data_IF_165256455208
#
_entry.id   IF_165256455208
#
_cell.length_a   1.000
_cell.length_b   1.000
_cell.length_c   1.000
_cell.angle_alpha   90.00
_cell.angle_beta   90.00
_cell.angle_gamma   90.00
#
_symmetry.space_group_name_H-M   'P 1'
#
loop_
_entity.id
_entity.type
_entity.pdbx_description
1 polymer ?
#
# COMPACT_ATOMS: atom_id res chain seq x y z
N UNK A 1 37.81 3.94 5.21
CA UNK A 1 37.12 2.81 6.08
C UNK A 1 36.10 3.70 6.58
N UNK A 2 35.17 2.58 6.43
CA UNK A 2 33.70 1.70 6.74
C UNK A 2 32.64 2.87 7.24
N UNK A 3 32.23 3.19 6.25
CA UNK A 3 30.69 4.15 6.45
C UNK A 3 29.93 2.88 6.21
N UNK A 4 29.42 2.65 8.02
CA UNK A 4 28.25 2.07 8.25
C UNK A 4 27.07 2.32 7.26
N UNK A 5 25.89 1.77 6.67
CA UNK A 5 24.50 1.77 6.30
C UNK A 5 23.53 1.33 7.64
N UNK A 6 23.40 2.20 8.14
CA UNK A 6 22.52 1.89 9.23
C UNK A 6 22.04 3.17 10.37
N UNK A 7 21.46 4.09 9.18
CA UNK A 7 20.84 4.85 9.81
C UNK A 7 19.19 4.79 9.64
N UNK A 8 18.47 4.37 11.31
CA UNK A 8 17.84 3.98 11.74
C UNK A 8 16.75 4.64 11.46
N UNK A 9 15.25 4.20 10.95
CA UNK A 9 14.31 4.80 10.70
C UNK A 9 13.29 4.95 12.38
N UNK A 10 13.29 6.20 11.99
CA UNK A 10 12.57 6.70 13.61
C UNK A 10 11.02 5.89 13.00
N UNK A 11 11.03 4.80 13.93
CA UNK A 11 9.44 4.28 13.70
C UNK A 11 8.35 4.90 14.24
N UNK A 12 7.77 5.71 13.79
CA UNK A 12 6.74 6.68 14.42
C UNK A 12 6.36 5.64 15.20
N UNK A 13 6.31 5.74 16.43
CA UNK A 13 5.68 5.15 17.49
C UNK A 13 4.32 5.39 17.51
N UNK A 14 3.48 5.57 17.21
CA UNK A 14 1.82 5.65 17.38
C UNK A 14 0.80 4.97 16.51
N UNK A 15 -0.52 5.23 17.33
CA UNK A 15 -1.47 4.14 16.96
C UNK A 15 -1.62 4.22 15.46
N UNK A 16 -1.70 3.23 14.86
CA UNK A 16 -2.16 2.84 13.22
C UNK A 16 -3.15 3.30 12.23
N UNK A 17 -3.74 4.64 12.67
CA UNK A 17 -3.92 5.27 12.00
C UNK A 17 -3.00 6.07 11.06
N UNK A 18 -3.57 6.27 9.63
CA UNK A 18 -3.13 6.91 8.69
C UNK A 18 -3.85 8.48 8.67
N UNK A 19 -3.80 9.02 9.27
CA UNK A 19 -4.67 9.78 9.79
C UNK A 19 -4.86 11.31 9.23
N UNK A 20 -3.82 11.55 8.53
CA UNK A 20 -3.71 12.68 6.90
C UNK A 20 -4.31 12.70 6.09
N UNK A 21 -4.56 10.94 5.66
CA UNK A 21 -4.81 10.61 4.36
C UNK A 21 -6.21 9.75 4.72
N UNK A 22 -6.99 9.91 5.82
CA UNK A 22 -8.09 9.25 6.24
C UNK A 22 -9.33 10.23 5.58
N UNK A 23 -10.26 9.70 4.81
CA UNK A 23 -11.82 10.14 4.38
C UNK A 23 -12.07 10.96 5.96
N UNK A 24 -13.04 12.30 5.96
CA UNK A 24 -13.59 12.80 6.97
C UNK A 24 -14.85 11.32 7.56
N UNK A 25 -15.58 10.98 6.71
CA UNK A 25 -16.35 9.75 7.19
C UNK A 25 -15.50 8.07 8.20
N UNK A 26 -14.19 8.27 7.60
CA UNK A 26 -13.18 7.33 8.25
C UNK A 26 -12.73 7.92 9.94
N UNK A 27 -12.53 9.28 9.75
CA UNK A 27 -12.18 9.32 11.04
C UNK A 27 -13.73 9.52 11.43
N UNK A 28 -14.51 9.44 11.89
CA UNK A 28 -15.53 10.01 12.25
C UNK A 28 -16.15 8.93 12.93
N UNK A 29 -16.00 7.29 12.27
CA UNK A 29 -16.16 6.16 11.98
C UNK A 29 -17.58 5.54 11.74
N UNK A 30 -18.10 6.98 10.75
CA UNK A 30 -19.25 6.49 10.31
C UNK A 30 -19.56 5.49 9.60
N UNK A 31 -18.80 5.23 8.60
CA UNK A 31 -18.73 3.78 7.91
C UNK A 31 -16.89 3.41 7.81
N UNK A 32 -17.45 2.14 7.19
CA UNK A 32 -16.07 1.56 6.64
C UNK A 32 -15.35 2.40 5.29
N UNK A 33 -14.47 1.84 5.06
CA UNK A 33 -13.78 2.45 3.53
C UNK A 33 -14.54 1.85 2.56
N UNK A 34 -14.69 2.45 1.67
CA UNK A 34 -15.66 2.92 0.44
C UNK A 34 -14.22 3.56 -0.65
N UNK A 35 -14.71 3.20 -2.20
CA UNK A 35 -13.92 3.52 -2.82
C UNK A 35 -14.48 5.04 -2.91
N UNK A 36 -14.96 5.98 -2.89
CA UNK A 36 -15.23 7.28 -1.98
C UNK A 36 -13.82 7.49 -1.06
N UNK A 37 -13.76 6.92 -0.72
CA UNK A 37 -12.48 6.57 0.99
C UNK A 37 -11.00 6.79 0.30
N UNK A 38 -11.08 6.11 -0.48
CA UNK A 38 -10.20 5.56 -1.50
C UNK A 38 -9.56 6.78 -2.37
N UNK A 39 -10.39 7.46 -2.96
CA UNK A 39 -10.27 8.42 -3.86
C UNK A 39 -9.94 9.71 -3.00
N UNK A 40 -9.96 9.89 -1.85
CA UNK A 40 -9.64 10.81 -0.93
C UNK A 40 -7.75 10.45 -0.39
N UNK A 41 -7.65 9.58 -0.08
CA UNK A 41 -6.70 8.97 0.20
C UNK A 41 -6.02 9.31 -0.81
N UNK A 42 -6.18 8.63 -1.96
CA UNK A 42 -5.36 9.12 -3.29
C UNK A 42 -5.25 10.54 -3.68
N UNK A 43 -5.92 11.72 -3.38
CA UNK A 43 -5.93 13.06 -3.28
C UNK A 43 -4.59 13.55 -2.21
N UNK A 44 -4.22 12.90 -1.32
CA UNK A 44 -3.48 13.13 -0.37
C UNK A 44 -2.13 12.41 -0.69
N UNK A 45 -2.70 11.61 -0.91
CA UNK A 45 -1.09 10.47 -2.03
C UNK A 45 -0.61 11.30 -3.09
N UNK A 46 -1.34 11.74 -3.89
CA UNK A 46 -0.88 12.76 -4.71
C UNK A 46 0.04 13.84 -4.16
N UNK A 47 -0.92 14.17 -3.48
CA UNK A 47 -0.24 15.98 -2.80
C UNK A 47 1.55 15.35 -2.18
N UNK A 48 1.31 14.49 -1.68
CA UNK A 48 2.67 13.93 -0.94
C UNK A 48 3.77 13.90 -2.08
N UNK A 49 3.10 13.01 -3.08
CA UNK A 49 4.16 12.77 -4.05
C UNK A 49 4.52 13.71 -4.72
N UNK A 50 3.89 14.98 -5.41
CA UNK A 50 4.20 16.03 -5.83
C UNK A 50 5.03 16.50 -4.93
N UNK A 51 4.70 16.95 -3.71
CA UNK A 51 5.26 17.97 -2.78
C UNK A 51 6.40 17.77 -2.28
N UNK A 52 6.89 15.90 -2.06
CA UNK A 52 7.51 15.22 -1.19
C UNK A 52 7.28 15.91 0.39
N UNK A 53 6.00 16.14 0.75
CA UNK A 53 5.86 16.62 1.96
C UNK A 53 4.20 16.12 2.59
N UNK A 54 4.77 15.66 3.48
CA UNK A 54 3.13 14.44 4.23
C UNK A 54 1.73 15.39 3.87
N UNK A 55 0.73 15.47 3.93
CA UNK A 55 -0.06 16.14 4.16
C UNK A 55 -0.34 16.61 5.42
N UNK A 56 -0.74 17.84 5.24
CA UNK A 56 -0.73 18.96 7.08
C UNK A 56 0.57 19.25 7.42
N UNK A 57 1.64 19.47 6.64
CA UNK A 57 3.13 19.55 7.10
C UNK A 57 2.88 20.67 8.38
N UNK A 58 3.26 20.48 9.36
CA UNK A 58 3.61 21.53 10.48
C UNK A 58 2.48 21.06 11.39
N UNK A 59 1.27 20.63 11.06
CA UNK A 59 0.78 20.62 11.74
C UNK A 59 0.10 19.35 12.87
N UNK A 60 0.40 19.15 13.74
CA UNK A 60 -0.67 18.59 15.25
C UNK A 60 -1.56 17.42 14.24
N UNK A 61 -1.63 16.17 15.21
CA UNK A 61 -2.73 15.42 14.83
C UNK A 61 -3.94 15.89 14.91
N UNK A 62 -4.04 16.63 16.35
CA UNK A 62 -5.28 17.69 16.70
C UNK A 62 -5.52 18.82 15.71
N UNK A 63 -4.59 19.45 15.19
CA UNK A 63 -5.13 20.42 14.43
C UNK A 63 -5.35 19.76 13.04
N UNK A 64 -4.47 18.97 12.66
CA UNK A 64 -5.17 17.89 11.51
C UNK A 64 -6.65 17.56 11.16
N UNK A 65 -7.41 16.77 12.57
CA UNK A 65 -8.75 16.78 12.99
C UNK A 65 -9.43 17.82 13.01
N UNK A 66 -8.99 18.87 13.57
CA UNK A 66 -9.99 20.24 13.54
C UNK A 66 -9.89 20.45 11.85
N UNK A 67 -8.38 20.52 11.50
CA UNK A 67 -9.06 21.54 10.05
C UNK A 67 -9.45 20.38 8.66
N UNK A 68 -10.00 19.00 8.88
CA UNK A 68 -10.49 18.34 8.15
C UNK A 68 -12.04 17.72 8.80
N UNK A 69 -12.38 17.93 9.64
CA UNK A 69 -13.38 17.25 10.23
C UNK A 69 -14.15 18.70 10.52
N UNK A 70 -13.62 19.27 11.26
CA UNK A 70 -14.78 20.94 11.67
C UNK A 70 -14.30 21.83 11.12
N UNK A 71 -12.89 22.19 10.51
CA UNK A 71 -13.16 23.11 9.90
C UNK A 71 -13.51 22.88 8.15
N UNK A 72 -13.33 21.66 7.34
CA UNK A 72 -13.64 21.11 6.43
C UNK A 72 -12.32 21.43 5.29
N UNK A 73 -11.60 21.73 5.97
CA UNK A 73 -10.31 22.30 4.84
C UNK A 73 -9.48 21.34 4.82
N UNK A 74 -9.06 21.32 3.53
CA UNK A 74 -7.31 20.52 3.11
C UNK A 74 -6.36 21.08 2.97
N UNK A 75 -5.10 19.92 2.57
CA UNK A 75 -4.02 21.08 2.78
C UNK A 75 -3.27 22.34 2.25
N UNK A 76 -2.87 23.14 2.30
CA UNK A 76 -2.52 24.33 1.92
C UNK A 76 -1.95 23.89 0.49
N UNK A 77 -2.44 25.15 -0.56
CA UNK A 77 -1.36 24.92 -1.74
C UNK A 77 -0.04 25.22 -1.57
N UNK A 78 0.87 24.52 -2.09
CA UNK A 78 2.04 25.03 -1.57
C UNK A 78 2.67 25.92 -3.42
N UNK A 79 3.76 26.69 -3.33
CA UNK A 79 3.93 27.92 -3.66
C UNK A 79 4.44 27.28 -4.90
N UNK A 80 4.81 26.20 -4.55
CA UNK A 80 5.40 25.40 -6.06
C UNK A 80 5.01 24.22 -6.48
N UNK A 81 4.53 23.96 -6.39
CA UNK A 81 4.03 22.61 -7.03
C UNK A 81 4.47 21.66 -8.25
N UNK A 82 4.22 22.98 -9.16
CA UNK A 82 5.42 22.32 -10.65
C UNK A 82 5.97 23.66 -11.42
N UNK A 83 6.62 23.55 -12.31
CA UNK A 83 7.46 24.43 -13.46
C UNK A 83 5.98 24.95 -14.09
N UNK A 84 5.26 24.30 -14.81
CA UNK A 84 3.76 24.77 -15.87
C UNK A 84 2.81 25.05 -14.47
N UNK A 85 2.38 26.98 -14.58
CA UNK A 85 1.54 27.60 -14.18
C UNK A 85 -0.32 26.75 -13.89
N UNK A 86 -0.30 26.33 -15.65
CA UNK A 86 -1.93 25.61 -15.63
C UNK A 86 -1.68 24.59 -15.20
N UNK A 87 -0.98 23.64 -15.21
CA UNK A 87 -0.99 22.25 -14.78
C UNK A 87 -0.93 22.27 -13.42
N UNK A 88 -0.20 23.24 -12.68
CA UNK A 88 -0.47 23.29 -11.28
C UNK A 88 -1.99 23.89 -10.69
N UNK A 89 -2.46 24.80 -11.38
CA UNK A 89 -4.28 24.78 -11.20
C UNK A 89 -4.57 23.31 -11.58
N UNK A 90 -4.91 23.09 -12.89
CA UNK A 90 -5.55 21.88 -12.82
C UNK A 90 -5.03 20.72 -11.86
N UNK A 91 -4.10 20.29 -11.59
CA UNK A 91 -3.66 19.69 -10.62
C UNK A 91 -4.60 19.39 -9.57
N UNK A 92 -4.25 21.09 -9.14
CA UNK A 92 -4.71 21.06 -7.70
C UNK A 92 -6.36 21.12 -7.55
N UNK A 93 -7.31 21.76 -8.64
CA UNK A 93 -8.27 21.37 -8.74
C UNK A 93 -9.20 20.68 -8.51
N UNK A 94 -8.39 19.44 -9.53
CA UNK A 94 -8.40 18.02 -9.16
C UNK A 94 -8.54 17.19 -7.48
N UNK A 95 -7.22 17.79 -7.17
CA UNK A 95 -6.76 17.36 -5.68
C UNK A 95 -8.55 17.87 -5.12
N UNK A 96 -8.84 19.09 -5.32
CA UNK A 96 -9.56 19.56 -4.02
C UNK A 96 -10.49 19.19 -4.58
N UNK A 97 -11.65 18.58 -5.64
CA UNK A 97 -12.55 17.73 -5.91
C UNK A 97 -11.93 16.38 -5.46
N UNK A 98 -11.33 15.65 -5.17
CA UNK A 98 -10.45 14.61 -4.09
C UNK A 98 -11.10 14.59 -3.20
N UNK A 99 -10.77 15.60 -2.20
CA UNK A 99 -11.34 16.10 -1.33
C UNK A 99 -12.23 16.63 -0.22
N UNK A 100 -13.21 16.52 -1.33
CA UNK A 100 -14.74 16.91 -1.31
C UNK A 100 -14.83 15.59 0.18
N UNK A 101 -15.81 17.07 1.16
CA UNK A 101 -16.07 16.65 2.18
C UNK A 101 -17.40 15.16 2.01
N UNK A 102 -17.94 15.76 1.60
CA UNK A 102 -19.47 14.26 0.62
C UNK A 102 -18.77 13.65 0.00
N UNK A 103 -19.04 12.55 0.23
CA UNK A 103 -18.13 11.50 -0.40
C UNK A 103 -18.70 11.35 -1.95
N UNK A 104 -20.25 11.80 -2.26
CA UNK A 104 -20.30 11.12 -3.89
C UNK A 104 -20.21 12.63 -4.57
N UNK A 105 -19.73 13.85 -4.08
CA UNK A 105 -18.93 15.03 -4.35
C UNK A 105 -17.29 15.17 -5.46
N UNK A 106 -16.64 13.87 -4.59
CA UNK A 106 -15.77 12.98 -5.35
C UNK A 106 -16.11 12.26 -6.30
N UNK A 107 -14.54 12.41 -7.07
CA UNK A 107 -15.10 11.75 -8.71
C UNK A 107 -14.13 10.19 -8.86
N UNK A 108 -14.34 9.56 -9.14
CA UNK A 108 -13.96 8.32 -9.52
C UNK A 108 -12.90 7.91 -9.91
N UNK A 109 -11.82 6.70 -9.40
CA UNK A 109 -10.37 6.96 -9.31
C UNK A 109 -10.16 6.85 -10.80
N UNK A 110 -10.88 6.59 -12.06
CA UNK A 110 -10.67 6.39 -13.53
C UNK A 110 -10.79 8.12 -13.99
N UNK A 111 -11.93 8.53 -13.44
CA UNK A 111 -11.52 10.40 -13.81
C UNK A 111 -10.39 10.84 -13.14
N UNK A 112 -10.09 11.06 -12.13
CA UNK A 112 -8.35 11.09 -11.48
C UNK A 112 -7.58 10.40 -12.70
N UNK A 113 -7.28 9.44 -13.18
CA UNK A 113 -6.46 8.75 -13.96
C UNK A 113 -6.50 9.71 -15.44
N UNK A 114 -7.60 9.76 -15.66
CA UNK A 114 -8.09 10.53 -17.16
C UNK A 114 -7.21 11.66 -17.33
N UNK A 115 -7.70 12.29 -15.88
CA UNK A 115 -6.95 13.72 -15.37
C UNK A 115 -5.46 14.28 -15.46
N UNK A 116 -4.95 13.23 -15.02
CA UNK A 116 -3.70 13.02 -14.68
C UNK A 116 -3.06 12.83 -15.89
N UNK A 117 -3.21 11.57 -16.61
CA UNK A 117 -2.69 11.31 -18.07
C UNK A 117 -2.56 12.26 -18.84
N UNK A 118 -3.82 13.37 -18.72
CA UNK A 118 -4.48 14.02 -20.16
C UNK A 118 -3.30 15.34 -19.85
N UNK A 119 -2.75 15.56 -18.50
CA UNK A 119 -1.74 16.31 -18.59
C UNK A 119 -0.50 15.79 -19.16
N UNK A 120 0.25 14.85 -19.33
CA UNK A 120 0.80 14.22 -19.30
C UNK A 120 1.09 13.42 -20.76
N UNK A 121 1.70 13.99 -22.12
CA UNK A 121 1.41 13.06 -23.21
C UNK A 121 3.06 12.21 -22.91
N UNK A 122 2.62 11.15 -22.49
CA UNK A 122 3.74 10.07 -22.95
C UNK A 122 3.07 9.01 -23.25
N UNK A 123 3.17 8.84 -24.35
CA UNK A 123 3.14 6.99 -24.72
C UNK A 123 2.32 6.40 -24.21
N UNK A 124 1.24 6.41 -24.91
CA UNK A 124 0.09 4.96 -25.25
C UNK A 124 0.60 3.37 -25.62
N UNK A 125 0.93 2.88 -24.64
CA UNK A 125 1.16 1.22 -24.72
C UNK A 125 0.03 1.11 -23.66
N UNK A 126 -1.27 0.62 -24.49
CA UNK A 126 -1.94 -0.35 -23.53
C UNK A 126 -1.59 -1.34 -22.79
N UNK A 127 -1.81 -0.93 -21.21
CA UNK A 127 -1.20 -2.24 -20.50
C UNK A 127 -1.66 -3.84 -20.96
N UNK A 128 -0.65 -4.32 -21.87
CA UNK A 128 -1.08 -6.33 -22.49
C UNK A 128 -2.32 -6.74 -21.21
N UNK A 129 -3.23 -7.04 -21.60
CA UNK A 129 -4.02 -8.07 -20.79
C UNK A 129 -3.21 -9.07 -20.39
N UNK A 130 -2.20 -9.51 -19.23
CA UNK A 130 -2.07 -10.49 -18.69
C UNK A 130 -3.59 -10.81 -18.01
N UNK A 131 -4.36 -11.64 -18.75
CA UNK A 131 -5.49 -11.77 -18.13
C UNK A 131 -5.10 -12.91 -17.69
N UNK A 132 -5.07 -13.38 -16.61
CA UNK A 132 -4.76 -14.76 -15.98
C UNK A 132 -6.72 -14.28 -15.26
N UNK A 133 -7.90 -14.37 -15.64
CA UNK A 133 -8.81 -13.97 -15.36
C UNK A 133 -9.14 -15.57 -14.45
N UNK A 134 -8.48 -15.16 -13.06
CA UNK A 134 -8.95 -16.38 -12.15
C UNK A 134 -10.30 -15.77 -11.59
N UNK A 135 -11.61 -16.70 -11.78
CA UNK A 135 -12.77 -16.01 -11.30
C UNK A 135 -12.40 -16.28 -9.64
N UNK A 136 -13.50 -14.80 -9.28
CA UNK A 136 -13.84 -14.11 -7.79
C UNK A 136 -15.11 -15.57 -7.39
N UNK A 137 -14.67 -16.61 -7.19
CA UNK A 137 -15.20 -17.32 -6.15
C UNK A 137 -15.18 -16.53 -5.16
N UNK A 138 -16.48 -16.99 -4.65
CA UNK A 138 -17.12 -16.18 -3.04
C UNK A 138 -16.24 -17.25 -1.56
N UNK A 139 -15.16 -16.39 -1.50
CA UNK A 139 -14.72 -17.21 -0.07
C UNK A 139 -15.73 -17.65 0.60
N UNK A 140 -15.97 -18.99 0.57
CA UNK A 140 -16.25 -19.57 1.53
C UNK A 140 -15.50 -19.39 3.66
N UNK A 141 -16.42 -19.05 4.24
CA UNK A 141 -15.69 -18.73 5.30
C UNK A 141 -14.84 -19.50 5.82
N UNK A 142 -13.79 -19.49 6.57
CA UNK A 142 -12.34 -19.74 6.98
C UNK A 142 -12.76 -20.70 8.22
N UNK A 143 -14.02 -21.81 7.98
CA UNK A 143 -14.53 -22.58 8.88
C UNK A 143 -13.66 -23.85 9.39
N UNK A 144 -12.14 -23.88 9.18
CA UNK A 144 -11.38 -25.23 9.02
C UNK A 144 -9.68 -24.90 10.09
N UNK A 145 -9.90 -23.96 10.92
CA UNK A 145 -8.72 -23.70 11.52
C UNK A 145 -9.07 -24.35 13.06
N UNK A 146 -8.07 -25.24 13.60
CA UNK A 146 -8.16 -26.04 14.53
C UNK A 146 -7.32 -25.94 15.94
N UNK A 147 -7.65 -25.31 16.83
CA UNK A 147 -6.85 -24.96 18.34
C UNK A 147 -5.27 -25.72 18.56
N UNK A 148 -4.98 -26.40 17.48
CA UNK A 148 -3.50 -27.08 17.77
C UNK A 148 -2.55 -26.71 16.14
N UNK A 149 -3.01 -25.88 15.17
CA UNK A 149 -2.29 -26.01 13.75
C UNK A 149 -1.25 -25.07 13.91
N UNK A 150 -0.15 -25.71 13.78
CA UNK A 150 1.03 -25.03 13.20
C UNK A 150 1.27 -24.23 12.22
N UNK A 151 1.68 -23.13 12.17
CA UNK A 151 2.10 -22.30 10.68
C UNK A 151 2.09 -23.35 9.17
N UNK A 152 2.95 -24.12 9.62
CA UNK A 152 2.89 -25.17 7.89
C UNK A 152 1.78 -25.82 7.55
N UNK A 153 0.95 -26.15 8.64
CA UNK A 153 -0.55 -26.86 8.56
C UNK A 153 -1.27 -24.94 7.63
N UNK A 154 -1.58 -24.53 8.54
CA UNK A 154 -2.23 -22.99 7.88
C UNK A 154 -1.46 -22.51 6.41
N UNK A 155 -0.59 -22.52 6.37
CA UNK A 155 0.37 -22.74 4.76
C UNK A 155 -0.05 -23.94 3.67
N UNK A 156 -0.15 -24.76 4.07
CA UNK A 156 -0.78 -25.79 3.72
C UNK A 156 -2.30 -25.68 3.10
N UNK A 157 -3.14 -25.25 3.97
CA UNK A 157 -4.68 -25.11 3.42
C UNK A 157 -5.01 -24.29 2.55
N UNK A 158 -3.76 -22.60 2.94
CA UNK A 158 -3.40 -21.35 2.00
C UNK A 158 -3.02 -22.38 0.34
N UNK A 159 -1.78 -22.64 0.66
CA UNK A 159 -1.62 -23.65 -0.28
C UNK A 159 -2.09 -24.13 -1.60
N UNK A 160 -3.32 -24.80 -0.69
CA UNK A 160 -4.25 -25.55 -1.58
C UNK A 160 -5.17 -25.00 -2.33
N UNK A 161 -5.61 -23.26 -2.05
CA UNK A 161 -6.30 -22.33 -2.70
C UNK A 161 -5.64 -21.43 -4.04
N UNK A 162 -4.47 -21.90 -4.03
CA UNK A 162 -3.18 -21.48 -5.23
C UNK A 162 -2.35 -20.56 -4.89
N UNK A 163 -1.91 -20.35 -3.32
CA UNK A 163 -0.45 -19.66 -3.25
C UNK A 163 0.33 -20.70 -3.32
N UNK A 164 1.87 -20.33 -3.59
CA UNK A 164 2.54 -20.82 -3.29
C UNK A 164 3.75 -20.96 -2.37
N UNK A 165 3.82 -22.25 -2.08
CA UNK A 165 4.83 -22.57 -1.00
C UNK A 165 6.64 -22.25 -1.21
N UNK A 166 6.93 -21.17 -0.39
CA UNK A 166 7.95 -20.77 -0.59
C UNK A 166 9.27 -21.02 0.05
N UNK A 167 9.02 -21.78 1.45
CA UNK A 167 9.32 -21.96 2.57
C UNK A 167 10.35 -22.19 2.54
N UNK A 168 10.80 -23.82 1.36
CA UNK A 168 12.40 -24.59 1.33
C UNK A 168 12.66 -23.84 0.32
N UNK A 169 12.37 -22.78 -0.37
CA UNK A 169 12.72 -21.80 -1.34
C UNK A 169 13.81 -20.51 -0.76
N UNK A 170 12.86 -20.46 0.63
CA UNK A 170 14.00 -19.23 1.19
C UNK A 170 15.60 -19.60 1.68
N UNK A 171 15.96 -18.56 1.59
CA UNK A 171 17.82 -19.09 1.73
C UNK A 171 17.91 -18.39 3.41
N UNK A 172 17.51 -19.03 4.30
CA UNK A 172 17.59 -19.02 5.70
C UNK A 172 18.60 -18.29 6.49
N UNK A 173 19.73 -18.43 5.57
CA UNK A 173 21.08 -17.84 6.04
C UNK A 173 21.48 -16.34 5.83
N UNK A 174 20.55 -15.74 4.91
CA UNK A 174 20.89 -15.09 4.19
C UNK A 174 19.67 -13.63 4.36
N UNK A 175 19.12 -14.20 5.44
CA UNK A 175 17.58 -12.75 5.92
C UNK A 175 18.40 -11.94 6.74
N UNK A 176 17.95 -11.30 7.43
CA UNK A 176 18.45 -9.94 8.52
C UNK A 176 18.39 -10.60 9.88
N UNK A 177 18.57 -10.60 10.63
CA UNK A 177 18.59 -11.33 12.24
C UNK A 177 17.75 -10.46 12.45
N UNK A 178 17.42 -9.17 12.64
CA UNK A 178 16.75 -8.48 13.15
C UNK A 178 15.60 -7.96 11.93
N UNK A 179 14.72 -7.64 12.61
CA UNK A 179 13.31 -7.21 11.15
C UNK A 179 14.38 -5.98 10.49
N UNK A 180 14.16 -5.60 9.27
CA UNK A 180 14.43 -4.48 8.80
C UNK A 180 13.66 -3.48 8.79
N UNK A 181 12.25 -3.54 8.87
CA UNK A 181 10.91 -2.87 9.34
C UNK A 181 10.03 -3.55 10.40
N UNK A 182 9.45 -2.70 11.65
CA UNK A 182 8.53 -2.68 12.30
C UNK A 182 7.38 -2.14 12.10
N UNK A 183 5.97 -2.41 11.65
CA UNK A 183 4.57 -2.19 11.73
C UNK A 183 3.73 -2.23 12.38
N UNK A 184 2.99 -1.83 12.50
CA UNK A 184 1.98 -2.13 14.15
C UNK A 184 1.58 -3.69 14.20
N UNK A 185 1.36 -4.25 12.77
CA UNK A 185 0.76 -6.02 13.25
C UNK A 185 1.74 -7.00 12.46
N UNK A 186 3.11 -6.48 12.32
CA UNK A 186 4.03 -7.14 11.05
C UNK A 186 5.22 -6.45 11.47
N UNK A 187 6.33 -7.46 11.10
CA UNK A 187 7.73 -7.32 10.90
C UNK A 187 7.68 -7.79 9.38
N UNK A 188 9.34 -6.77 8.61
CA UNK A 188 9.15 -7.14 7.59
C UNK A 188 11.39 -7.33 7.99
N UNK A 189 11.18 -8.70 6.97
CA UNK A 189 12.61 -9.04 6.82
C UNK A 189 12.98 -9.24 5.75
N UNK A 190 14.28 -8.41 5.40
CA UNK A 190 15.16 -9.13 4.02
C UNK A 190 15.85 -10.47 3.82
N UNK A 191 15.57 -10.44 3.02
CA UNK A 191 16.90 -12.01 2.53
C UNK A 191 16.17 -12.16 1.02
N UNK A 192 17.06 -13.71 0.72
CA UNK A 192 16.85 -13.85 -0.84
C UNK A 192 16.11 -15.23 -0.58
N UNK A 193 15.38 -15.46 -2.29
CA UNK A 193 15.26 -17.11 -2.42
C UNK A 193 16.87 -18.10 -2.56
N UNK A 194 16.68 -19.08 -2.71
CA UNK A 194 17.69 -20.00 -3.16
C UNK A 194 18.39 -19.61 -4.17
N UNK A 195 17.26 -18.81 -5.33
CA UNK A 195 17.74 -18.48 -6.76
C UNK A 195 18.59 -17.29 -6.95
N UNK A 196 18.88 -16.83 -5.86
CA UNK A 196 19.35 -15.11 -5.50
C UNK A 196 18.38 -14.57 -5.79
N UNK A 197 17.20 -14.55 -5.83
CA UNK A 197 16.00 -13.22 -5.97
C UNK A 197 16.12 -12.56 -4.23
N UNK A 198 16.45 -11.37 -4.46
CA UNK A 198 16.04 -10.56 -3.09
C UNK A 198 14.52 -10.29 -2.74
N UNK A 199 14.31 -10.72 -1.71
CA UNK A 199 12.71 -10.55 -1.14
C UNK A 199 12.42 -9.80 0.13
N UNK A 200 11.03 -9.47 0.06
CA UNK A 200 10.57 -8.70 1.84
C UNK A 200 9.72 -10.24 2.54
N UNK A 201 9.83 -10.15 3.13
CA UNK A 201 8.84 -11.29 4.13
C UNK A 201 8.35 -10.55 4.97
N UNK A 202 7.02 -10.33 4.79
CA UNK A 202 6.36 -9.69 5.94
C UNK A 202 5.82 -11.07 6.80
N UNK A 203 6.15 -11.15 8.05
CA UNK A 203 5.83 -11.78 9.16
C UNK A 203 4.44 -11.44 9.92
N UNK A 204 3.20 -11.96 9.82
CA UNK A 204 2.54 -11.46 10.57
C UNK A 204 2.70 -11.82 12.51
N UNK A 205 2.63 -10.41 13.27
CA UNK A 205 2.57 -10.89 14.78
C UNK A 205 0.84 -11.33 15.53
N UNK A 206 0.45 -12.07 14.71
CA UNK A 206 -0.83 -12.99 15.26
C UNK A 206 -0.12 -14.12 15.86
N UNK A 207 -0.92 -14.27 17.31
CA UNK A 207 -0.32 -15.69 17.68
C UNK A 207 -1.28 -16.92 16.86
N UNK A 208 -0.72 -17.43 16.74
CA UNK A 208 -1.51 -18.73 16.24
C UNK A 208 -2.95 -19.31 17.05
N UNK A 209 -2.83 -18.84 18.53
CA UNK A 209 -3.62 -18.35 19.41
C UNK A 209 -4.77 -17.96 18.80
N UNK A 210 -4.90 -16.54 18.18
CA UNK A 210 -5.91 -15.40 17.86
C UNK A 210 -6.12 -15.93 16.44
N UNK A 211 -5.90 -17.04 15.44
CA UNK A 211 -6.01 -17.55 14.37
C UNK A 211 -6.94 -18.54 15.00
N UNK A 212 -6.96 -19.65 15.63
CA UNK A 212 -7.74 -20.56 16.48
C UNK A 212 -9.25 -20.02 16.95
N UNK A 213 -8.56 -18.85 17.60
CA UNK A 213 -10.47 -18.37 17.84
C UNK A 213 -11.23 -17.46 17.05
N UNK A 214 -10.85 -17.78 15.32
CA UNK A 214 -11.56 -17.24 14.58
C UNK A 214 -11.26 -15.59 14.76
N UNK A 215 -10.80 -14.98 15.42
CA UNK A 215 -10.71 -14.12 15.47
C UNK A 215 -10.98 -12.84 14.03
N UNK A 216 -11.38 -11.37 14.21
CA UNK A 216 -11.59 -10.67 13.45
C UNK A 216 -10.37 -10.32 12.25
N UNK A 217 -8.83 -10.09 13.32
CA UNK A 217 -7.88 -10.33 12.48
C UNK A 217 -7.61 -11.14 11.74
N UNK A 218 -7.76 -12.50 11.36
CA UNK A 218 -7.34 -14.12 10.66
C UNK A 218 -7.94 -13.63 9.53
N UNK A 219 -9.50 -13.18 9.65
CA UNK A 219 -10.30 -13.15 8.25
C UNK A 219 -9.92 -12.27 7.82
N UNK A 220 -9.42 -10.96 7.94
CA UNK A 220 -8.68 -9.95 7.80
C UNK A 220 -7.22 -9.78 6.88
N UNK A 221 -6.21 -10.82 7.76
CA UNK A 221 -5.46 -11.30 7.25
C UNK A 221 -5.47 -12.44 5.66
N UNK A 222 -6.52 -13.71 6.05
CA UNK A 222 -6.68 -14.30 4.75
C UNK A 222 -7.27 -13.52 3.93
N UNK A 223 -8.37 -12.45 3.86
CA UNK A 223 -8.81 -11.73 2.68
C UNK A 223 -7.65 -11.18 2.24
N UNK A 224 -6.91 -10.30 2.73
CA UNK A 224 -5.47 -9.48 2.05
C UNK A 224 -4.32 -10.27 1.76
N UNK A 225 -4.71 -11.70 2.10
CA UNK A 225 -3.69 -12.26 1.10
C UNK A 225 -4.33 -12.79 0.02
N UNK A 226 -5.70 -13.52 0.20
CA UNK A 226 -6.69 -13.89 -1.34
C UNK A 226 -6.45 -12.54 -2.34
N UNK A 227 -6.65 -11.67 -1.83
CA UNK A 227 -6.39 -10.42 -2.62
C UNK A 227 -5.32 -10.22 -3.30
N UNK A 228 -4.50 -10.23 -2.69
CA UNK A 228 -3.02 -10.24 -3.02
C UNK A 228 -2.84 -10.80 -4.25
N UNK A 229 -2.83 -11.87 -3.69
CA UNK A 229 -2.58 -13.39 -4.34
C UNK A 229 -3.36 -13.20 -6.17
N UNK A 230 -4.26 -12.40 -5.93
CA UNK A 230 -4.95 -12.28 -7.34
C UNK A 230 -4.90 -11.21 -8.18
N UNK A 231 -4.10 -10.21 -7.42
CA UNK A 231 -3.78 -8.92 -7.82
C UNK A 231 -2.71 -9.28 -8.73
N UNK A 232 -2.67 -8.95 -10.35
CA UNK A 232 -2.55 -9.03 -11.49
C UNK A 232 -1.89 -7.67 -12.23
N UNK A 233 -1.28 -6.61 -11.40
CA UNK A 233 -1.25 -5.39 -12.02
C UNK A 233 0.20 -4.77 -11.62
N UNK A 234 0.72 -3.98 -13.01
CA UNK A 234 2.13 -3.65 -12.84
C UNK A 234 2.64 -2.96 -11.94
N UNK A 235 1.42 -2.31 -11.36
CA UNK A 235 1.79 -0.88 -10.14
C UNK A 235 1.13 -1.57 -8.94
N UNK A 236 0.81 -2.83 -8.46
CA UNK A 236 0.35 -3.38 -7.50
C UNK A 236 1.78 -4.45 -7.30
N UNK A 237 1.98 -4.79 -5.97
CA UNK A 237 3.18 -5.45 -5.83
C UNK A 237 2.78 -6.88 -5.82
N UNK A 238 3.50 -7.89 -6.30
CA UNK A 238 2.71 -9.49 -6.97
C UNK A 238 3.72 -10.00 -5.14
N UNK A 239 2.59 -10.76 -4.98
CA UNK A 239 2.62 -12.01 -3.85
C UNK A 239 3.56 -12.76 -4.73
N UNK A 240 5.10 -13.33 -4.52
CA UNK A 240 5.29 -13.95 -4.52
C UNK A 240 4.90 -15.49 -4.20
N UNK A 241 4.33 -15.44 -2.96
CA UNK A 241 3.69 -16.89 -2.27
C UNK A 241 4.01 -16.51 -0.75
N UNK A 242 3.68 -17.86 -0.14
CA UNK A 242 3.91 -17.95 1.58
C UNK A 242 5.26 -18.54 2.11
N UNK A 243 6.15 -18.44 3.15
CA UNK A 243 6.86 -19.28 3.34
C UNK A 243 6.49 -19.13 5.22
N UNK A 244 7.04 -20.44 6.00
CA UNK A 244 7.54 -20.55 7.25
C UNK A 244 8.35 -20.40 7.69
N UNK A 245 8.17 -19.27 8.25
CA UNK A 245 9.90 -18.40 8.07
C UNK A 245 9.06 -17.92 9.96
N UNK A 246 10.17 -18.52 10.47
CA UNK A 246 10.47 -18.37 12.33
C UNK A 246 9.58 -18.84 12.70
N UNK A 247 8.86 -20.08 12.52
CA UNK A 247 7.54 -20.67 13.14
C UNK A 247 6.26 -19.61 13.36
N UNK A 248 6.34 -18.89 11.96
CA UNK A 248 5.23 -17.70 11.72
C UNK A 248 5.30 -18.06 10.29
N UNK A 249 3.49 -17.18 10.09
CA UNK A 249 3.40 -17.22 8.54
C UNK A 249 3.98 -15.93 7.99
N UNK A 250 4.54 -15.93 7.12
CA UNK A 250 5.60 -14.83 6.21
C UNK A 250 4.70 -14.81 4.74
N UNK A 251 4.27 -13.68 4.26
CA UNK A 251 4.06 -13.59 3.36
C UNK A 251 5.46 -13.01 2.05
N UNK A 252 5.51 -13.76 0.86
CA UNK A 252 6.72 -13.28 0.62
C UNK A 252 6.53 -12.15 -0.98
N UNK A 253 7.18 -10.92 -0.97
CA UNK A 253 7.15 -10.34 -2.70
C UNK A 253 8.48 -9.94 -2.69
N UNK A 254 8.80 -9.39 -3.68
CA UNK A 254 10.09 -8.83 -4.05
C UNK A 254 10.30 -7.98 -3.73
N UNK A 255 11.94 -7.77 -3.26
CA UNK A 255 12.77 -6.45 -2.03
C UNK A 255 12.78 -5.48 -3.44
N UNK A 256 12.10 -4.03 -2.86
CA UNK A 256 12.14 -2.76 -3.26
C UNK A 256 13.34 -1.42 -2.76
N UNK A 257 14.22 -1.75 -3.67
CA UNK A 257 15.48 -1.45 -3.58
C UNK A 257 16.07 0.08 -3.27
N UNK A 258 14.86 0.38 -3.72
CA UNK A 258 14.91 2.04 -3.56
C UNK A 258 13.80 2.56 -2.74
N UNK A 259 12.66 1.74 -1.71
CA UNK A 259 12.16 1.73 -0.59
C UNK A 259 11.51 2.35 -0.55
N UNK A 260 10.39 3.40 0.07
CA UNK A 260 9.76 3.92 0.21
C UNK A 260 9.57 5.01 -0.52
N UNK A 261 7.93 5.82 -0.61
CA UNK A 261 8.31 6.94 -2.12
C UNK A 261 8.76 8.13 -1.25
N UNK A 262 8.53 8.29 0.30
CA UNK A 262 9.37 9.64 1.27
C UNK A 262 10.68 9.03 0.42
N UNK A 263 11.32 8.32 0.97
CA UNK A 263 12.67 8.34 0.90
C UNK A 263 13.02 8.55 -0.37
N UNK A 264 12.74 7.80 -1.45
CA UNK A 264 13.04 7.93 -3.07
C UNK A 264 13.10 9.22 -3.58
N UNK A 265 11.71 10.25 -3.08
CA UNK A 265 11.55 11.67 -3.56
C UNK A 265 12.78 12.71 -2.53
N UNK A 266 13.11 11.90 -1.62
CA UNK A 266 14.40 12.90 -1.03
C UNK A 266 15.81 12.30 -1.84
N UNK A 267 16.13 11.18 -2.14
CA UNK A 267 17.10 10.64 -2.91
C UNK A 267 17.20 11.16 -4.30
N UNK A 268 15.72 11.29 -5.46
CA UNK A 268 15.88 12.07 -6.41
C UNK A 268 14.79 12.92 -6.67
N UNK A 269 15.43 14.48 -6.19
CA UNK A 269 14.65 15.42 -6.20
C UNK A 269 13.95 15.66 -7.79
N UNK A 270 14.34 15.54 -8.51
CA UNK A 270 13.90 15.40 -10.21
C UNK A 270 13.35 14.71 -11.06
N UNK A 271 12.62 13.51 -9.78
CA UNK A 271 12.18 12.40 -10.86
C UNK A 271 10.82 13.25 -11.23
N UNK A 272 10.44 12.50 -12.35
CA UNK A 272 9.03 13.13 -12.77
C UNK A 272 8.02 12.32 -12.15
N UNK A 273 7.57 13.22 -10.92
CA UNK A 273 6.26 12.41 -9.75
C UNK A 273 5.53 12.69 -10.39
N UNK A 274 4.55 13.11 -11.78
CA UNK A 274 3.13 13.55 -12.12
C UNK A 274 3.37 11.79 -12.92
N UNK A 275 4.38 11.04 -13.57
CA UNK A 275 4.28 10.16 -13.71
C UNK A 275 4.24 8.84 -12.58
N UNK A 276 4.78 8.83 -11.73
CA UNK A 276 4.80 8.62 -10.48
C UNK A 276 3.12 8.56 -10.19
N UNK A 277 2.24 9.49 -9.83
CA UNK A 277 1.24 9.85 -10.06
C UNK A 277 0.11 9.05 -10.55
N UNK A 278 0.32 8.96 -12.01
CA UNK A 278 -0.39 7.74 -13.04
C UNK A 278 -0.14 6.89 -12.66
N UNK A 279 1.10 6.26 -12.33
CA UNK A 279 1.67 4.82 -12.01
C UNK A 279 0.30 4.56 -10.54
N UNK A 280 0.34 5.91 -9.70
CA UNK A 280 -0.57 5.37 -8.42
C UNK A 280 -2.09 5.15 -9.19
N UNK A 281 -2.19 5.89 -9.55
CA UNK A 281 -3.90 6.20 -10.45
C UNK A 281 -4.33 4.92 -11.33
N UNK A 282 -3.15 4.48 -11.66
CA UNK A 282 -3.54 2.90 -12.80
C UNK A 282 -3.52 1.70 -11.60
N UNK A 283 -2.69 1.62 -10.81
CA UNK A 283 -2.83 0.64 -9.27
C UNK A 283 -4.41 0.67 -8.84
N UNK A 284 -4.84 2.14 -8.56
CA UNK A 284 -6.17 2.06 -7.52
C UNK A 284 -7.18 1.73 -8.64
N UNK A 285 -6.90 2.46 -10.07
CA UNK A 285 -7.73 2.21 -10.42
C UNK A 285 -8.01 0.12 -11.10
N UNK A 286 -7.25 0.19 -10.93
CA UNK A 286 -7.34 -1.78 -11.26
C UNK A 286 -8.15 -2.35 -10.07
N UNK A 287 -7.75 -1.73 -9.07
CA UNK A 287 -8.22 -2.48 -7.90
C UNK A 287 -9.59 -2.34 -7.72
N UNK A 288 -10.08 -0.92 -7.54
CA UNK A 288 -11.72 -0.50 -7.89
C UNK A 288 -12.47 -1.35 -8.95
N UNK A 289 -11.80 -1.47 -10.00
CA UNK A 289 -11.91 -2.36 -11.23
C UNK A 289 -12.62 -3.87 -10.71
N UNK A 290 -11.91 -4.31 -10.14
CA UNK A 290 -11.72 -5.76 -9.62
C UNK A 290 -12.59 -5.74 -8.20
N UNK A 291 -13.41 -4.88 -7.14
CA UNK A 291 -13.74 -4.56 -6.75
C UNK A 291 -13.75 -4.91 -5.10
N UNK A 292 -12.00 -4.33 -5.29
CA UNK A 292 -11.21 -4.36 -4.23
C UNK A 292 -11.21 -2.57 -3.73
N UNK A 293 -11.54 -2.21 -2.53
CA UNK A 293 -11.21 -1.43 -1.65
C UNK A 293 -10.41 -1.62 -0.95
N UNK A 294 -9.26 -0.42 -0.77
CA UNK A 294 -8.18 -0.32 -0.28
C UNK A 294 -8.08 -0.26 0.98
N UNK A 295 -8.60 -0.78 1.74
CA UNK A 295 -8.74 -0.88 3.23
C UNK A 295 -7.24 -0.50 4.18
N UNK A 296 -6.10 -0.45 3.20
CA UNK A 296 -4.66 0.02 4.43
C UNK A 296 -4.51 1.61 4.36
N UNK A 297 -5.33 2.35 3.63
CA UNK A 297 -4.98 3.77 2.82
C UNK A 297 -3.43 3.62 2.50
N UNK A 298 -3.09 4.69 1.59
CA UNK A 298 -2.27 4.87 0.54
C UNK A 298 -0.88 5.88 1.00
N UNK A 299 -0.76 6.13 2.34
CA UNK A 299 0.32 7.16 2.69
C UNK A 299 1.69 6.70 1.56
N UNK A 300 2.07 7.43 1.53
CA UNK A 300 3.81 7.05 0.83
C UNK A 300 4.48 6.40 0.98
N UNK A 301 4.90 6.03 2.43
CA UNK A 301 4.96 4.72 3.33
C UNK A 301 4.91 3.36 2.59
N UNK A 302 3.51 3.39 2.16
CA UNK A 302 2.96 2.01 1.63
C UNK A 302 3.32 1.82 0.38
N UNK A 303 3.55 2.95 -0.37
CA UNK A 303 4.28 2.91 -1.88
C UNK A 303 5.57 2.72 -1.78
N UNK A 304 5.98 1.66 -2.40
CA UNK A 304 7.72 1.16 -2.83
C UNK A 304 7.81 1.29 -4.32
N UNK A 305 9.51 1.75 -4.11
CA UNK A 305 9.85 1.81 -4.85
C UNK A 305 10.56 0.80 -5.99
N UNK A 306 10.53 0.54 -7.16
CA UNK A 306 11.32 -0.95 -7.86
C UNK A 306 12.42 0.03 -8.70
N UNK A 307 12.82 -1.02 -9.55
CA UNK A 307 13.69 -0.40 -10.70
C UNK A 307 13.46 0.59 -12.10
N UNK A 308 11.94 0.12 -11.98
CA UNK A 308 11.75 0.72 -13.21
C UNK A 308 9.84 1.32 -13.06
N UNK A 309 9.97 0.69 -11.41
CA UNK A 309 8.02 1.03 -11.32
C UNK A 309 7.89 1.09 -10.16
N UNK A 310 6.38 1.79 -9.47
CA UNK A 310 5.72 1.93 -8.48
C UNK A 310 5.10 1.00 -8.05
N UNK A 311 5.31 0.46 -6.72
CA UNK A 311 4.13 -0.48 -5.99
C UNK A 311 3.35 0.17 -4.61
N UNK A 312 2.00 -0.14 -4.64
CA UNK A 312 1.11 -0.29 -3.49
C UNK A 312 1.33 -1.38 -2.84
N UNK A 313 1.58 -1.76 -1.70
CA UNK A 313 2.00 -2.64 -0.72
C UNK A 313 0.49 -2.93 0.23
#
# INVERSE_FOLDING_TARGET
PSRHPGDFVEATSGPSFTLRWSAPEILQDTTGHTEASDVYALGMTIYETVTGKVPYHGKSDTAVIQAALVNKEHPERPEVMLNDKTSADDLWSLLTMCWSFEPLGRPSVSDVLKAVGTGCLIGNNPPSPCVLKRQLGRIRTISILSRQMDAREVISRLVARGCDDLSDSCNHLSFSEHPTLHGGLSDIYQGQLLDGRKVAVKVLRVSLEGISQGSKHLKRAARELHTWNKCGHPNIMPLLGLAAFRDRIGMVSLWMKNGSLPRYLKAMPDVNRYHMSVQICQGLSYLHQNQIVCCVHLPGSRILIGYTRFTAT
#
